data_IF_931164170695
#
_entry.id   IF_931164170695
#
_cell.length_a   1.000
_cell.length_b   1.000
_cell.length_c   1.000
_cell.angle_alpha   90.00
_cell.angle_beta   90.00
_cell.angle_gamma   90.00
#
_symmetry.space_group_name_H-M   'P 1'
#
loop_
_entity.id
_entity.type
_entity.pdbx_description
1 polymer ?
#
# COMPACT_ATOMS: atom_id res chain seq x y z
N UNK A 1 33.67 12.01 -8.47
CA UNK A 1 33.39 12.42 -9.80
C UNK A 1 33.10 14.17 -9.11
N UNK A 2 33.43 15.01 -9.00
CA UNK A 2 32.80 16.28 -8.57
C UNK A 2 32.02 16.92 -8.80
N UNK A 3 30.44 16.77 -8.32
CA UNK A 3 28.86 16.37 -8.47
C UNK A 3 29.12 16.33 -10.59
N UNK A 4 28.21 15.39 -10.66
CA UNK A 4 27.99 14.51 -12.24
C UNK A 4 27.09 15.71 -12.83
N UNK A 5 26.41 16.79 -11.80
CA UNK A 5 25.21 17.40 -12.69
C UNK A 5 24.70 18.02 -11.28
N UNK A 6 23.94 19.62 -12.49
CA UNK A 6 23.30 20.35 -11.24
C UNK A 6 22.42 19.83 -10.14
N UNK A 7 21.63 18.79 -10.11
CA UNK A 7 20.63 18.33 -9.56
C UNK A 7 21.39 17.18 -8.45
N UNK A 8 22.64 16.97 -8.82
CA UNK A 8 23.51 16.29 -7.90
C UNK A 8 23.74 17.25 -6.93
N UNK A 9 24.34 18.02 -7.31
CA UNK A 9 24.92 19.34 -6.67
C UNK A 9 24.62 20.22 -5.60
N UNK A 10 22.93 20.13 -6.55
CA UNK A 10 21.72 21.10 -5.34
C UNK A 10 21.64 19.90 -4.13
N UNK A 11 21.32 18.40 -4.09
CA UNK A 11 20.62 17.58 -3.13
C UNK A 11 22.01 17.61 -2.27
N UNK A 12 23.34 17.46 -2.98
CA UNK A 12 24.49 17.02 -2.26
C UNK A 12 24.57 18.62 -0.91
N UNK A 13 24.29 19.91 -1.71
CA UNK A 13 24.37 20.78 -0.65
C UNK A 13 23.17 20.65 0.36
N UNK A 14 22.01 20.48 0.12
CA UNK A 14 20.88 19.96 1.15
C UNK A 14 20.96 18.96 1.80
N UNK A 15 21.56 17.88 1.80
CA UNK A 15 22.32 16.47 2.32
C UNK A 15 23.15 17.45 3.36
N UNK A 16 24.36 18.01 2.65
CA UNK A 16 25.21 18.03 3.63
C UNK A 16 24.90 19.82 4.69
N UNK A 17 23.85 20.33 4.79
CA UNK A 17 23.15 21.19 5.66
C UNK A 17 22.63 20.11 6.33
N UNK A 18 21.77 19.54 5.83
CA UNK A 18 21.01 18.47 6.91
C UNK A 18 21.71 17.85 7.89
N UNK A 19 23.04 17.08 7.73
CA UNK A 19 23.93 16.33 8.15
C UNK A 19 24.88 16.88 9.47
N UNK A 20 24.49 18.34 9.09
CA UNK A 20 25.43 19.38 9.85
C UNK A 20 25.01 19.97 11.04
N UNK A 21 23.21 20.45 10.38
CA UNK A 21 22.18 20.80 11.24
C UNK A 21 22.10 19.82 12.46
N UNK A 22 21.46 18.36 11.89
CA UNK A 22 21.58 17.02 12.85
C UNK A 22 22.83 17.04 14.18
N UNK A 23 23.90 17.27 12.98
CA UNK A 23 25.02 16.71 14.28
C UNK A 23 25.39 18.07 15.15
N UNK A 24 24.81 19.31 15.01
CA UNK A 24 24.80 20.65 16.03
C UNK A 24 23.90 20.26 17.05
N UNK A 25 22.33 19.63 16.34
CA UNK A 25 21.37 19.53 17.30
C UNK A 25 21.43 18.16 18.15
N UNK A 26 22.36 17.32 17.62
CA UNK A 26 23.38 16.23 18.88
C UNK A 26 23.87 16.44 20.14
N UNK A 27 24.02 18.25 19.93
CA UNK A 27 24.66 18.33 21.43
C UNK A 27 23.87 19.12 22.38
N UNK A 28 22.27 19.11 22.30
CA UNK A 28 21.46 20.09 23.16
C UNK A 28 21.42 18.50 23.96
N UNK A 29 21.03 19.06 25.01
CA UNK A 29 20.69 18.23 26.23
C UNK A 29 19.26 17.27 25.95
N UNK A 30 18.42 17.79 25.45
CA UNK A 30 17.07 16.83 25.37
C UNK A 30 17.43 15.88 24.60
N UNK A 31 17.25 14.47 24.92
CA UNK A 31 17.26 12.85 24.01
C UNK A 31 16.53 13.16 22.93
N UNK A 32 15.06 13.32 23.49
CA UNK A 32 13.99 13.65 22.55
C UNK A 32 14.00 14.63 20.96
N UNK A 33 14.54 15.62 21.90
CA UNK A 33 14.58 16.77 20.76
C UNK A 33 15.57 16.46 19.45
N UNK A 34 16.69 15.47 20.07
CA UNK A 34 17.99 15.40 19.34
C UNK A 34 17.20 14.19 17.78
N UNK A 35 16.32 12.92 18.27
CA UNK A 35 16.13 12.32 17.24
C UNK A 35 14.87 13.02 16.62
N UNK A 36 13.97 13.98 17.12
CA UNK A 36 12.74 14.46 16.11
C UNK A 36 13.39 15.74 14.86
N UNK A 37 14.82 16.06 15.16
CA UNK A 37 15.76 16.81 14.84
C UNK A 37 15.92 16.35 13.48
N UNK A 38 17.05 15.27 13.56
CA UNK A 38 17.17 14.14 12.56
C UNK A 38 16.13 13.74 11.79
N UNK A 39 14.63 12.68 12.16
CA UNK A 39 13.92 12.44 11.44
C UNK A 39 13.39 13.98 11.06
N UNK A 40 12.99 14.86 11.29
CA UNK A 40 12.27 16.20 9.91
C UNK A 40 13.60 16.08 8.63
N UNK A 41 14.82 16.55 9.39
CA UNK A 41 15.55 16.99 8.45
C UNK A 41 15.81 15.86 7.02
N UNK A 42 15.78 14.52 7.84
CA UNK A 42 15.63 13.58 6.50
C UNK A 42 14.53 13.43 6.00
N UNK A 43 13.11 13.47 6.22
CA UNK A 43 12.26 13.74 5.69
C UNK A 43 12.01 14.63 4.53
N UNK A 44 12.76 15.94 4.98
CA UNK A 44 12.30 17.00 4.47
C UNK A 44 13.73 16.83 2.85
N UNK A 45 14.48 15.79 2.93
CA UNK A 45 15.01 15.15 2.01
C UNK A 45 14.53 14.62 0.84
N UNK A 46 14.01 13.67 1.43
CA UNK A 46 12.98 12.76 0.61
C UNK A 46 12.14 13.87 -0.60
N UNK A 47 11.41 14.43 0.32
CA UNK A 47 10.04 15.14 0.05
C UNK A 47 10.43 15.60 -1.47
N UNK A 48 10.92 16.88 -1.89
CA UNK A 48 11.06 17.28 -3.08
C UNK A 48 11.57 16.17 -4.40
N UNK A 49 11.73 15.07 -4.34
CA UNK A 49 12.22 14.30 -5.05
C UNK A 49 11.11 12.67 -5.26
N UNK A 50 10.17 12.67 -4.71
CA UNK A 50 8.99 11.81 -4.93
C UNK A 50 7.63 12.66 -4.94
N UNK A 51 6.74 12.13 -6.21
CA UNK A 51 6.05 12.59 -6.86
C UNK A 51 4.45 13.30 -5.48
N UNK A 52 4.00 13.46 -5.99
CA UNK A 52 2.83 14.27 -5.18
C UNK A 52 1.60 13.32 -4.30
N UNK A 53 1.96 12.17 -4.63
CA UNK A 53 0.92 10.66 -4.19
C UNK A 53 1.26 10.35 -3.32
N UNK A 54 3.36 10.04 -3.60
CA UNK A 54 3.82 9.66 -2.66
C UNK A 54 3.93 10.50 -1.28
N UNK A 55 3.59 9.74 -0.18
CA UNK A 55 4.30 10.69 0.86
C UNK A 55 5.36 10.52 2.01
N UNK A 56 5.40 11.17 2.52
CA UNK A 56 6.44 11.14 3.90
C UNK A 56 5.92 11.48 5.34
N UNK A 57 5.86 10.73 6.15
CA UNK A 57 5.34 11.06 7.28
C UNK A 57 6.26 10.12 8.76
N UNK A 58 5.49 10.21 9.88
CA UNK A 58 5.73 9.58 11.28
C UNK A 58 4.76 8.88 11.53
N UNK A 59 4.60 7.93 12.52
CA UNK A 59 3.57 7.15 13.31
C UNK A 59 3.70 6.03 12.82
N UNK A 60 2.05 5.30 13.20
CA UNK A 60 1.84 3.88 13.51
C UNK A 60 1.13 3.49 12.09
N UNK A 61 1.97 1.79 11.95
CA UNK A 61 1.35 1.14 11.15
C UNK A 61 0.29 0.35 11.41
N UNK A 62 -1.26 0.13 10.87
CA UNK A 62 -2.10 -0.24 10.95
C UNK A 62 -2.77 -1.91 9.83
N UNK A 63 -3.11 -2.70 10.31
CA UNK A 63 -4.08 -3.58 9.22
C UNK A 63 -5.63 -3.30 9.66
N UNK A 64 -6.16 -4.06 8.54
CA UNK A 64 -7.63 -4.16 8.76
C UNK A 64 -7.93 -5.40 9.23
N UNK A 65 -7.50 -6.02 10.03
CA UNK A 65 -7.75 -7.42 10.37
C UNK A 65 -7.72 -7.16 12.30
N UNK A 66 -7.35 -6.24 12.76
CA UNK A 66 -7.70 -5.95 14.45
C UNK A 66 -6.54 -6.19 15.26
N UNK A 67 -5.27 -6.32 13.97
CA UNK A 67 -3.59 -6.75 14.90
C UNK A 67 -3.36 -4.87 15.49
N UNK A 68 -2.85 -5.04 16.66
CA UNK A 68 -2.52 -3.63 17.20
C UNK A 68 -1.90 -3.21 16.64
N UNK A 69 -1.64 -1.74 16.35
CA UNK A 69 -0.79 -0.68 15.96
C UNK A 69 0.78 -0.78 16.40
N UNK A 70 1.29 -0.76 15.16
CA UNK A 70 3.41 -0.96 15.78
C UNK A 70 3.66 0.33 16.43
N UNK A 71 4.19 0.20 17.05
CA UNK A 71 4.91 1.28 17.38
C UNK A 71 5.70 2.26 16.40
N UNK A 72 5.28 3.68 16.84
CA UNK A 72 6.17 4.31 15.92
C UNK A 72 7.49 3.94 15.08
N UNK A 73 7.27 4.28 14.04
CA UNK A 73 8.15 4.24 13.28
C UNK A 73 8.26 5.89 12.56
N UNK A 74 10.25 5.98 12.67
CA UNK A 74 10.32 7.26 12.69
C UNK A 74 10.04 8.33 11.31
N UNK A 75 10.08 7.47 10.16
CA UNK A 75 9.74 7.68 8.62
C UNK A 75 9.18 6.56 8.07
N UNK A 76 8.11 6.87 7.32
CA UNK A 76 7.01 6.12 6.73
C UNK A 76 6.89 7.03 5.33
N UNK A 77 7.62 6.12 4.03
CA UNK A 77 7.48 6.21 2.94
C UNK A 77 5.91 5.74 2.71
N UNK A 78 4.77 6.47 1.99
CA UNK A 78 3.84 5.63 1.66
C UNK A 78 3.16 6.24 0.09
N UNK A 79 2.36 5.51 -0.21
CA UNK A 79 0.99 6.00 -1.58
C UNK A 79 -0.50 6.19 -1.21
N UNK A 80 -0.51 7.65 -1.06
CA UNK A 80 -1.62 8.14 -0.97
C UNK A 80 -3.09 7.57 -1.82
N UNK A 81 -2.81 7.37 -3.35
CA UNK A 81 -3.37 6.92 -4.16
C UNK A 81 -3.67 5.17 -4.18
N UNK A 82 -2.95 4.39 -2.58
CA UNK A 82 -2.78 3.30 -2.80
C UNK A 82 -4.26 2.85 -1.46
N UNK A 83 -4.15 3.74 -0.51
CA UNK A 83 -4.93 4.26 0.75
C UNK A 83 -4.55 5.20 1.32
N UNK A 84 -5.06 6.48 1.46
CA UNK A 84 -4.53 7.91 2.57
C UNK A 84 -4.56 7.08 3.82
N UNK A 85 -3.59 7.84 4.64
CA UNK A 85 -3.16 7.38 5.87
C UNK A 85 -4.34 8.64 6.90
N UNK A 86 -4.66 8.39 7.95
CA UNK A 86 -5.69 9.11 8.99
C UNK A 86 -4.15 10.03 9.31
N UNK A 87 -4.25 11.17 9.37
CA UNK A 87 -2.94 12.16 9.84
C UNK A 87 -3.73 13.03 10.82
N UNK A 88 -3.21 12.82 11.92
CA UNK A 88 -3.05 13.57 13.20
C UNK A 88 -2.67 15.17 13.64
N UNK A 89 -1.63 15.25 13.04
CA UNK A 89 -0.95 16.43 12.68
C UNK A 89 -0.14 16.38 11.27
N UNK A 90 0.16 16.86 10.20
CA UNK A 90 0.64 17.78 9.11
C UNK A 90 1.15 16.58 8.63
N UNK A 91 2.50 16.13 9.35
CA UNK A 91 3.11 14.53 8.72
C UNK A 91 2.84 13.18 9.76
N UNK A 92 1.90 13.42 10.69
CA UNK A 92 2.13 12.28 12.07
C UNK A 92 0.58 11.68 11.41
N UNK A 93 0.83 10.22 11.85
CA UNK A 93 -0.54 9.69 11.80
C UNK A 93 -0.44 7.94 11.77
N UNK A 94 -1.75 7.86 11.15
CA UNK A 94 -2.00 6.18 11.07
C UNK A 94 -2.02 5.66 9.69
N UNK A 95 -0.88 4.77 9.70
CA UNK A 95 -0.95 4.43 8.17
C UNK A 95 -1.47 3.03 7.96
N UNK A 96 -2.43 2.74 6.85
CA UNK A 96 -2.61 1.33 6.25
C UNK A 96 -1.37 0.88 5.58
N UNK A 97 -0.96 -0.96 6.46
CA UNK A 97 0.12 -1.58 5.81
C UNK A 97 -0.10 -1.15 4.03
N UNK A 98 -1.04 -1.49 3.40
CA UNK A 98 -0.94 -1.39 2.20
C UNK A 98 -0.25 0.18 1.50
N UNK A 99 -0.56 0.67 2.20
CA UNK A 99 -0.01 2.10 1.71
C UNK A 99 1.52 1.96 1.79
N UNK A 100 2.53 1.52 2.86
CA UNK A 100 3.30 1.90 3.63
C UNK A 100 4.09 1.19 2.15
N UNK A 101 5.24 1.49 1.93
CA UNK A 101 6.05 1.14 0.64
C UNK A 101 7.33 1.11 1.48
N UNK A 102 8.11 2.14 2.57
CA UNK A 102 8.97 1.98 3.23
C UNK A 102 8.73 2.32 4.51
N UNK A 103 9.74 1.78 5.86
CA UNK A 103 10.45 2.17 6.68
C UNK A 103 11.67 2.52 7.20
N UNK A 104 12.12 3.56 7.70
CA UNK A 104 13.30 4.16 7.96
C UNK A 104 13.41 4.13 9.71
N UNK A 105 13.68 3.79 10.16
CA UNK A 105 14.31 3.99 11.31
C UNK A 105 15.82 4.84 11.05
N UNK A 106 15.74 5.73 12.80
CA UNK A 106 16.81 6.91 12.69
C UNK A 106 17.63 6.53 13.82
N UNK A 107 19.04 6.94 13.72
CA UNK A 107 19.78 6.72 14.73
C UNK A 107 21.02 7.49 14.87
N UNK A 108 21.28 8.15 15.83
CA UNK A 108 22.52 8.90 16.91
C UNK A 108 23.40 8.45 15.93
N UNK A 109 23.31 7.23 16.53
CA UNK A 109 24.88 6.36 16.80
C UNK A 109 24.60 4.41 16.83
N UNK A 110 25.19 4.31 15.42
CA UNK A 110 24.64 2.92 15.22
C UNK A 110 25.76 1.98 15.84
N UNK A 111 24.99 1.01 16.68
CA UNK A 111 25.35 -0.41 16.93
C UNK A 111 24.89 -1.49 17.07
N UNK A 112 25.38 -2.57 17.34
CA UNK A 112 24.80 -3.64 17.45
C UNK A 112 23.50 -4.33 18.21
N UNK A 113 23.29 -2.98 19.79
CA UNK A 113 22.00 -3.23 19.86
C UNK A 113 21.02 -2.30 18.92
N UNK A 114 21.54 -1.56 18.41
CA UNK A 114 20.16 -0.78 17.53
C UNK A 114 19.87 -1.82 16.67
N UNK A 115 20.89 -1.98 15.23
CA UNK A 115 20.36 -2.67 14.53
C UNK A 115 19.90 -4.02 14.87
N UNK A 116 19.82 -4.98 15.96
CA UNK A 116 18.92 -5.79 16.45
C UNK A 116 17.29 -5.07 16.84
N UNK A 117 17.38 -3.85 17.14
CA UNK A 117 16.20 -3.48 17.48
C UNK A 117 15.48 -2.99 16.41
N UNK A 118 16.22 -2.62 15.34
CA UNK A 118 15.66 -2.45 13.82
C UNK A 118 15.45 -3.99 12.94
N UNK A 119 16.16 -4.29 13.18
CA UNK A 119 15.75 -5.63 12.73
C UNK A 119 14.32 -6.69 13.05
N UNK A 120 14.54 -6.21 14.49
CA UNK A 120 13.16 -6.94 15.48
C UNK A 120 11.78 -6.12 14.47
N UNK A 121 11.89 -4.87 14.30
CA UNK A 121 10.89 -3.78 14.28
C UNK A 121 10.21 -4.14 12.51
N UNK A 122 11.69 -4.28 12.01
CA UNK A 122 11.65 -4.64 10.52
C UNK A 122 10.74 -6.37 9.97
N UNK A 123 11.11 -6.97 11.22
CA UNK A 123 10.41 -8.18 11.06
C UNK A 123 9.11 -8.21 11.75
N UNK A 124 8.44 -7.22 12.47
CA UNK A 124 7.48 -7.51 13.09
C UNK A 124 6.44 -6.92 11.43
N UNK A 125 6.81 -5.57 11.13
CA UNK A 125 6.29 -4.86 10.09
C UNK A 125 5.74 -5.84 8.92
N UNK A 126 6.58 -7.00 8.45
CA UNK A 126 6.73 -7.90 7.56
C UNK A 126 5.72 -9.10 7.69
N UNK A 127 6.03 -9.55 9.00
CA UNK A 127 5.39 -10.98 9.46
C UNK A 127 3.93 -10.89 10.15
N UNK A 128 3.62 -9.57 10.71
CA UNK A 128 2.52 -9.57 11.65
C UNK A 128 1.60 -8.95 10.99
N UNK A 129 1.14 -7.92 10.40
CA UNK A 129 0.73 -7.16 9.49
C UNK A 129 0.03 -7.90 8.04
N UNK A 130 -1.45 -8.13 8.23
CA UNK A 130 -1.92 -8.37 7.42
C UNK A 130 -2.28 -7.50 5.72
N UNK A 131 -2.81 -7.89 4.53
CA UNK A 131 -2.57 -6.80 2.93
C UNK A 131 -4.18 -7.55 2.82
N UNK A 132 -4.91 -6.17 2.54
CA UNK A 132 -6.29 -6.71 1.69
C UNK A 132 -5.43 -6.86 0.37
N UNK A 133 -6.49 -7.61 -1.10
CA UNK A 133 -6.31 -8.23 -2.35
C UNK A 133 -6.61 -6.18 -2.85
N UNK A 134 -5.39 -6.16 -3.56
CA UNK A 134 -5.87 -5.12 -4.32
C UNK A 134 -6.19 -5.39 -5.69
N UNK A 135 -6.30 -6.63 -6.29
CA UNK A 135 -6.67 -7.44 -7.77
C UNK A 135 -8.05 -8.02 -8.17
N UNK A 136 -8.74 -7.57 -9.00
CA UNK A 136 -9.65 -8.20 -9.45
C UNK A 136 -9.62 -8.92 -10.74
N UNK A 137 -10.31 -10.57 -10.74
CA UNK A 137 -10.55 -11.43 -11.83
C UNK A 137 -11.47 -10.23 -12.53
N UNK A 138 -12.06 -10.79 -14.45
CA UNK A 138 -12.34 -10.42 -15.03
C UNK A 138 -14.02 -10.25 -14.36
N UNK A 139 -14.49 -11.34 -13.83
CA UNK A 139 -16.07 -10.92 -12.83
C UNK A 139 -16.08 -10.65 -11.88
N UNK A 140 -14.98 -9.45 -11.71
CA UNK A 140 -14.87 -8.45 -10.44
C UNK A 140 -14.58 -8.44 -9.59
N UNK A 141 -14.51 -9.89 -8.79
CA UNK A 141 -13.88 -10.74 -7.60
C UNK A 141 -12.61 -10.46 -7.12
N UNK A 142 -12.97 -9.91 -5.96
CA UNK A 142 -11.13 -9.57 -5.51
C UNK A 142 -10.04 -11.24 -5.54
N UNK A 143 -9.02 -11.45 -5.77
CA UNK A 143 -7.93 -12.37 -6.02
C UNK A 143 -6.88 -12.11 -5.09
N UNK A 144 -6.16 -13.17 -4.23
CA UNK A 144 -5.03 -12.99 -3.81
C UNK A 144 -4.37 -13.35 -4.99
N UNK A 145 -3.09 -12.19 -4.62
CA UNK A 145 -1.56 -11.94 -5.48
C UNK A 145 -0.39 -11.76 -4.48
N UNK A 146 0.30 -11.83 -5.22
CA UNK A 146 1.91 -11.35 -4.40
C UNK A 146 1.74 -9.90 -4.16
N UNK A 147 2.47 -9.54 -3.20
CA UNK A 147 2.29 -8.27 -2.49
C UNK A 147 3.65 -8.10 -1.91
N UNK A 148 4.44 -7.15 -2.50
CA UNK A 148 5.94 -7.60 -1.99
C UNK A 148 5.60 -6.20 -0.64
N UNK A 149 6.24 -6.60 0.37
CA UNK A 149 6.18 -6.26 2.08
C UNK A 149 7.50 -4.91 1.78
N UNK A 150 6.66 -4.35 3.17
CA UNK A 150 7.61 -2.95 2.63
C UNK A 150 9.09 -2.69 3.05
N UNK A 151 9.75 -2.12 2.15
CA UNK A 151 11.68 -2.50 2.55
C UNK A 151 11.78 -0.95 3.53
N UNK A 152 12.76 -2.09 4.71
CA UNK A 152 12.81 -1.72 5.58
C UNK A 152 14.50 -1.05 5.98
N UNK A 153 14.63 0.32 6.00
CA UNK A 153 15.86 0.54 5.95
C UNK A 153 16.11 1.48 7.38
N UNK A 154 17.79 1.46 8.02
CA UNK A 154 18.24 2.13 9.18
C UNK A 154 18.89 3.09 8.25
N UNK A 155 19.10 4.13 9.27
CA UNK A 155 19.65 5.54 8.58
C UNK A 155 20.35 5.84 10.47
N UNK A 156 21.76 6.36 9.90
CA UNK A 156 22.25 6.81 11.34
C UNK A 156 23.54 7.87 10.68
N UNK A 157 23.69 8.45 11.71
CA UNK A 157 24.53 9.86 11.72
C UNK A 157 25.52 9.56 12.02
N UNK A 158 26.18 8.93 12.77
CA UNK A 158 27.26 7.56 13.35
C UNK A 158 27.51 6.41 13.57
N UNK A 159 28.08 6.16 13.73
CA UNK A 159 28.51 3.99 14.23
C UNK A 159 30.10 3.99 14.94
N UNK A 160 29.41 3.12 15.91
CA UNK A 160 30.50 2.63 16.68
C UNK A 160 31.57 2.03 15.49
N UNK A 161 31.92 1.74 14.76
CA UNK A 161 32.35 0.68 14.24
C UNK A 161 33.56 1.54 13.60
N UNK A 162 34.99 1.13 13.61
CA UNK A 162 36.13 2.29 13.17
C UNK A 162 35.91 2.35 11.57
N UNK A 163 36.11 3.77 10.55
CA UNK A 163 36.57 4.21 9.36
C UNK A 163 36.75 3.52 8.93
N UNK A 164 37.72 2.07 8.82
CA UNK A 164 38.85 1.29 8.27
C UNK A 164 38.07 0.08 7.78
N UNK A 165 36.86 -0.18 9.52
CA UNK A 165 36.69 -1.67 9.40
C UNK A 165 36.00 -2.33 8.90
N UNK A 166 35.09 -3.09 9.36
CA UNK A 166 34.21 -3.86 8.76
C UNK A 166 32.77 -3.21 8.50
N UNK A 167 32.18 -3.52 6.97
CA UNK A 167 30.78 -2.91 7.06
C UNK A 167 29.69 -2.97 7.67
N UNK A 168 28.67 -1.97 7.74
CA UNK A 168 27.21 -2.11 8.64
C UNK A 168 26.92 -3.71 8.19
N UNK A 169 27.02 -3.88 6.42
CA UNK A 169 26.19 -5.04 6.16
C UNK A 169 26.93 -6.09 7.03
N UNK A 170 28.58 -6.41 6.78
CA UNK A 170 29.27 -7.38 7.43
C UNK A 170 28.74 -7.63 9.00
N UNK A 171 28.72 -6.16 10.09
CA UNK A 171 28.16 -6.01 11.00
C UNK A 171 26.75 -6.65 11.50
N UNK A 172 25.79 -6.37 10.15
CA UNK A 172 24.10 -6.70 10.52
C UNK A 172 23.92 -8.41 10.21
N UNK A 173 24.76 -8.96 8.77
CA UNK A 173 25.09 -10.49 9.07
C UNK A 173 25.79 -11.36 10.51
N UNK A 174 26.36 -11.03 11.34
CA UNK A 174 26.49 -11.37 12.03
C UNK A 174 25.56 -11.96 13.51
N UNK A 175 24.21 -10.39 13.05
CA UNK A 175 23.44 -10.24 13.71
C UNK A 175 22.10 -11.78 13.41
N UNK A 176 21.80 -11.47 12.58
CA UNK A 176 21.07 -12.82 11.45
C UNK A 176 21.30 -13.67 11.05
N UNK A 177 23.11 -14.09 11.24
CA UNK A 177 23.10 -15.26 10.80
C UNK A 177 22.64 -15.69 9.38
N UNK A 178 22.22 -16.83 9.62
CA UNK A 178 21.82 -17.75 8.62
C UNK A 178 20.22 -17.82 8.55
N UNK A 179 20.10 -16.83 9.55
CA UNK A 179 18.29 -16.39 9.38
C UNK A 179 17.92 -15.43 8.48
N UNK A 180 16.81 -15.25 8.50
CA UNK A 180 15.82 -14.38 7.24
C UNK A 180 16.41 -13.10 7.79
N UNK A 181 16.58 -12.04 7.09
CA UNK A 181 16.65 -11.10 7.63
C UNK A 181 15.46 -10.01 7.11
N UNK A 182 15.45 -8.45 7.75
CA UNK A 182 14.01 -7.88 7.03
C UNK A 182 14.68 -6.46 6.77
N UNK A 183 15.78 -6.18 7.25
CA UNK A 183 16.43 -4.86 6.93
C UNK A 183 16.78 -5.43 5.24
N UNK A 184 16.34 -4.07 4.17
CA UNK A 184 16.96 -3.79 2.96
C UNK A 184 18.01 -3.44 2.48
N UNK A 185 18.00 -2.25 3.49
CA UNK A 185 19.23 -1.26 3.54
C UNK A 185 19.96 -0.36 5.11
N UNK A 186 20.80 0.45 5.09
CA UNK A 186 21.75 0.26 5.97
C UNK A 186 22.23 1.84 5.81
N UNK A 187 22.17 3.17 6.16
CA UNK A 187 22.71 4.07 5.82
C UNK A 187 23.64 4.68 6.99
N UNK A 188 24.82 5.02 6.95
CA UNK A 188 25.52 5.41 7.75
C UNK A 188 26.36 6.89 7.30
N UNK A 189 25.58 8.01 7.59
CA UNK A 189 25.98 9.18 7.05
C UNK A 189 27.57 9.53 7.37
N UNK A 190 28.39 9.98 6.30
CA UNK A 190 30.00 10.12 6.25
C UNK A 190 30.88 9.06 6.21
N UNK A 191 30.08 7.66 5.77
CA UNK A 191 30.80 6.44 5.86
C UNK A 191 30.49 5.37 4.68
N UNK A 192 29.32 4.99 4.78
CA UNK A 192 28.91 4.13 3.40
C UNK A 192 27.09 3.93 3.74
N UNK A 193 26.74 3.19 2.67
CA UNK A 193 25.29 2.82 2.26
C UNK A 193 25.20 1.50 1.75
N UNK A 194 24.81 0.54 2.92
CA UNK A 194 24.50 -0.89 2.33
C UNK A 194 22.91 -1.46 2.15
N UNK A 195 23.08 -2.05 1.24
CA UNK A 195 21.87 -2.37 0.45
C UNK A 195 21.93 -3.80 0.30
N UNK A 196 21.11 -4.56 0.11
CA UNK A 196 20.83 -6.02 -0.07
C UNK A 196 20.12 -5.89 -1.36
N UNK A 197 20.54 -7.25 -2.34
CA UNK A 197 20.37 -7.25 -4.16
C UNK A 197 20.62 -8.23 -4.21
N UNK A 198 19.54 -9.14 -4.89
CA UNK A 198 20.11 -10.63 -5.18
C UNK A 198 20.68 -11.43 -4.26
N UNK A 199 20.50 -11.37 -3.07
CA UNK A 199 20.93 -11.98 -1.92
C UNK A 199 22.73 -11.60 -1.90
N UNK A 200 22.82 -10.56 -1.86
CA UNK A 200 24.13 -10.27 -1.79
C UNK A 200 24.25 -8.94 -1.01
N UNK A 201 24.96 -8.68 -0.18
CA UNK A 201 24.86 -7.08 0.39
C UNK A 201 26.23 -6.17 -0.13
N UNK A 202 25.73 -5.52 -1.26
CA UNK A 202 26.81 -4.28 -1.53
C UNK A 202 26.97 -3.21 -0.66
N UNK A 203 28.04 -3.07 -0.44
CA UNK A 203 28.33 -1.90 0.49
C UNK A 203 29.29 -0.85 -0.10
N UNK A 204 29.02 0.65 -0.11
CA UNK A 204 29.33 1.52 -0.60
C UNK A 204 29.85 2.33 0.36
N UNK A 205 31.43 3.23 -0.19
CA UNK A 205 32.09 3.63 0.84
C UNK A 205 32.15 4.94 0.09
N UNK A 206 31.80 6.19 0.93
CA UNK A 206 32.09 7.63 0.22
C UNK A 206 33.82 8.17 -1.07
N UNK A 207 33.43 8.20 -1.81
CA UNK A 207 34.31 9.09 -3.00
C UNK A 207 34.24 10.40 -2.61
N UNK A 208 33.14 10.80 -1.94
CA UNK A 208 32.71 12.67 -1.71
C UNK A 208 31.84 12.69 -0.59
N UNK A 209 31.67 13.60 -0.24
CA UNK A 209 30.93 14.22 0.91
C UNK A 209 29.72 13.84 0.61
N UNK A 210 29.13 12.76 1.26
CA UNK A 210 27.91 12.42 1.42
C UNK A 210 27.15 11.71 0.36
N UNK A 211 27.77 11.15 -0.88
CA UNK A 211 27.81 10.21 -2.05
C UNK A 211 26.51 9.09 -1.49
N UNK A 212 26.88 8.58 -0.16
CA UNK A 212 26.37 7.65 0.19
C UNK A 212 24.51 7.92 0.76
N UNK A 213 24.32 8.89 1.22
CA UNK A 213 22.83 9.14 1.15
C UNK A 213 22.22 9.67 -0.08
N UNK A 214 22.88 9.89 -0.86
CA UNK A 214 22.57 10.43 -2.33
C UNK A 214 22.14 9.00 -2.67
N UNK A 215 22.96 7.95 -2.55
CA UNK A 215 22.91 6.70 -2.94
C UNK A 215 21.70 5.82 -2.12
N UNK A 216 21.67 6.22 -1.31
CA UNK A 216 20.20 5.86 -0.21
C UNK A 216 18.76 6.40 -1.30
N UNK A 217 18.82 8.04 -1.01
CA UNK A 217 18.01 8.43 -1.73
C UNK A 217 17.64 8.28 -3.20
N UNK A 218 18.46 7.43 -4.26
CA UNK A 218 18.29 7.11 -5.45
C UNK A 218 18.10 5.78 -5.63
N UNK A 219 18.23 4.63 -4.12
CA UNK A 219 17.63 3.81 -4.10
C UNK A 219 16.38 3.75 -3.94
N UNK A 220 15.89 4.06 -2.80
CA UNK A 220 14.69 4.50 -2.85
C UNK A 220 13.80 4.88 -4.07
N UNK A 221 14.45 6.03 -4.48
CA UNK A 221 13.39 6.55 -5.64
C UNK A 221 13.30 5.73 -7.31
N UNK A 222 14.47 5.01 -7.11
CA UNK A 222 14.36 3.56 -8.14
C UNK A 222 13.62 2.43 -8.07
N UNK A 223 12.86 2.34 -6.88
CA UNK A 223 12.52 1.14 -6.15
C UNK A 223 11.49 0.90 -5.46
N UNK A 224 10.67 2.35 -5.09
CA UNK A 224 9.37 1.94 -4.36
C UNK A 224 8.28 1.68 -5.68
N UNK A 225 8.21 2.24 -6.34
CA UNK A 225 7.60 1.58 -7.81
C UNK A 225 7.39 0.22 -8.02
N UNK A 226 8.24 -0.75 -7.60
CA UNK A 226 8.20 -2.13 -7.64
C UNK A 226 7.24 -2.20 -6.54
N UNK A 227 7.53 -1.80 -5.08
CA UNK A 227 6.82 -1.96 -3.60
C UNK A 227 5.22 -1.64 -4.16
N UNK A 228 4.76 -0.81 -4.52
CA UNK A 228 3.21 0.10 -4.76
C UNK A 228 2.98 -0.57 -5.78
N UNK A 229 3.69 -0.95 -7.29
CA UNK A 229 2.52 -1.32 -7.89
C UNK A 229 1.96 -3.13 -7.70
N UNK A 230 2.73 -3.57 -6.95
CA UNK A 230 2.74 -5.10 -6.15
C UNK A 230 0.73 -5.29 -5.27
N UNK A 231 0.89 -3.80 -4.76
CA UNK A 231 -0.77 -3.50 -4.04
C UNK A 231 -1.99 -3.39 -4.74
N UNK A 232 -2.26 -3.04 -6.04
CA UNK A 232 -2.99 -2.97 -6.72
C UNK A 232 -3.98 -1.77 -5.93
N UNK A 233 -5.41 -1.98 -6.22
CA UNK A 233 -6.37 -0.65 -5.29
C UNK A 233 -7.33 -1.82 -4.19
N UNK A 234 -6.49 -1.94 -2.86
CA UNK A 234 -7.27 -2.44 -2.16
C UNK A 234 -8.50 -1.27 -1.76
N UNK A 235 -9.60 -1.83 -1.08
CA UNK A 235 -10.97 -1.03 -0.91
C UNK A 235 -10.78 -0.24 0.44
N UNK A 236 -10.57 1.41 0.88
CA UNK A 236 -10.52 1.96 2.12
C UNK A 236 -12.15 1.33 3.08
N UNK A 237 -12.93 1.20 2.20
CA UNK A 237 -14.01 0.59 3.12
C UNK A 237 -14.12 -0.46 4.18
N UNK A 238 -12.55 -1.19 4.00
CA UNK A 238 -12.35 -2.19 5.35
C UNK A 238 -11.56 -1.55 6.75
N UNK A 239 -11.59 0.02 6.00
CA UNK A 239 -11.01 0.81 7.37
C UNK A 239 -11.95 1.55 8.18
N UNK A 240 -13.07 1.87 7.30
CA UNK A 240 -13.80 3.11 7.97
C UNK A 240 -15.32 2.62 7.39
N UNK A 241 -15.60 1.41 7.24
CA UNK A 241 -16.99 0.61 6.89
C UNK A 241 -17.43 0.56 8.53
N UNK A 242 -18.24 0.57 9.22
CA UNK A 242 -18.57 0.08 10.18
C UNK A 242 -19.11 -1.30 10.36
N UNK A 243 -18.31 -2.61 10.89
CA UNK A 243 -18.74 -3.91 10.94
C UNK A 243 -20.28 -4.51 11.21
N UNK A 244 -21.43 -3.90 11.64
CA UNK A 244 -22.42 -4.17 12.47
C UNK A 244 -23.22 -2.63 11.80
N UNK A 245 -23.73 -3.30 10.35
CA UNK A 245 -24.96 -2.37 10.30
C UNK A 245 -25.89 -3.36 9.89
N UNK A 246 -27.30 -2.72 10.37
CA UNK A 246 -28.58 -2.86 9.94
C UNK A 246 -28.93 -2.03 8.38
N UNK A 247 -29.35 -3.11 7.38
CA UNK A 247 -29.75 -2.35 6.12
C UNK A 247 -30.61 -2.85 5.48
N UNK A 248 -31.93 -1.49 5.06
CA UNK A 248 -33.42 -1.31 4.52
C UNK A 248 -32.71 -1.42 3.15
N UNK A 249 -33.38 -2.50 2.58
CA UNK A 249 -33.44 -2.50 0.66
C UNK A 249 -34.47 -1.63 1.03
N UNK A 250 -34.35 -0.55 0.05
CA UNK A 250 -35.87 0.05 -0.45
C UNK A 250 -34.90 0.17 -2.24
N UNK A 251 -35.42 -0.27 -3.05
CA UNK A 251 -35.63 -0.44 -4.73
C UNK A 251 -35.76 0.95 -5.13
N UNK A 252 -34.41 1.71 -5.62
CA UNK A 252 -34.98 3.02 -6.47
C UNK A 252 -35.83 2.88 -7.31
N UNK A 253 -35.97 1.63 -7.99
CA UNK A 253 -36.99 1.83 -9.18
C UNK A 253 -38.31 0.27 -8.55
N UNK A 254 -39.10 0.60 -8.70
CA UNK A 254 -40.26 -0.62 -9.38
C UNK A 254 -40.47 -0.91 -10.04
N UNK A 255 -39.78 -2.01 -10.53
CA UNK A 255 -39.42 -2.94 -11.67
C UNK A 255 -40.81 -3.49 -12.23
N UNK A 256 -41.26 -3.71 -13.01
CA UNK A 256 -42.22 -4.92 -13.58
C UNK A 256 -42.12 -6.34 -13.12
N UNK A 257 -42.86 -6.62 -13.00
CA UNK A 257 -43.13 -8.36 -12.85
C UNK A 257 -44.19 -9.26 -14.07
N UNK A 258 -42.90 -9.43 -14.74
CA UNK A 258 -43.39 -10.25 -15.86
C UNK A 258 -43.98 -11.85 -14.93
N UNK A 259 -45.38 -11.88 -15.31
CA UNK A 259 -45.93 -13.58 -15.17
C UNK A 259 -45.52 -14.14 -16.23
N UNK A 260 -44.96 -15.20 -15.75
CA UNK A 260 -44.57 -16.50 -17.40
C UNK A 260 -45.94 -17.70 -17.06
N UNK A 261 -46.18 -18.63 -17.43
CA UNK A 261 -46.66 -19.76 -17.28
C UNK A 261 -46.19 -20.59 -17.78
N UNK A 262 -46.34 -21.81 -17.14
CA UNK A 262 -45.89 -23.10 -17.67
C UNK A 262 -46.55 -24.25 -18.67
N UNK A 263 -45.98 -24.47 -19.90
CA UNK A 263 -46.39 -24.68 -21.12
C UNK A 263 -46.92 -25.94 -20.61
N UNK A 264 -46.47 -26.94 -20.12
CA UNK A 264 -47.28 -28.48 -19.32
C UNK A 264 -48.23 -28.72 -18.39
N UNK A 265 -47.79 -27.65 -17.38
CA UNK A 265 -48.72 -27.75 -16.35
C UNK A 265 -49.38 -26.59 -15.91
N UNK A 266 -49.12 -25.68 -16.74
CA UNK A 266 -50.11 -24.64 -16.37
C UNK A 266 -49.53 -23.37 -14.97
N UNK A 267 -49.07 -24.01 -13.74
CA UNK A 267 -48.58 -23.53 -13.35
C UNK A 267 -47.96 -22.22 -14.20
N UNK A 268 -48.78 -20.74 -13.05
CA UNK A 268 -47.92 -19.45 -12.94
C UNK A 268 -46.61 -19.14 -12.28
N UNK A 269 -46.05 -18.12 -12.55
CA UNK A 269 -44.64 -17.56 -11.84
C UNK A 269 -44.48 -16.40 -12.15
N UNK A 270 -44.26 -15.02 -11.35
CA UNK A 270 -44.36 -14.11 -11.16
C UNK A 270 -42.34 -14.04 -11.30
N UNK A 271 -41.68 -13.09 -12.09
CA UNK A 271 -40.59 -12.76 -11.70
C UNK A 271 -40.18 -11.84 -12.13
N UNK A 272 -38.94 -10.97 -12.08
CA UNK A 272 -38.26 -9.70 -12.55
C UNK A 272 -36.99 -10.44 -13.40
N UNK A 273 -37.05 -10.44 -14.68
CA UNK A 273 -36.05 -11.19 -15.07
C UNK A 273 -34.85 -9.69 -15.49
N UNK A 274 -33.88 -10.52 -15.62
CA UNK A 274 -32.82 -10.21 -15.88
C UNK A 274 -32.56 -10.08 -17.77
N UNK A 275 -31.78 -9.19 -18.30
CA UNK A 275 -31.59 -9.34 -19.74
C UNK A 275 -29.58 -8.91 -20.05
N UNK A 276 -29.36 -9.93 -19.47
CA UNK A 276 -27.75 -9.98 -19.63
C UNK A 276 -27.27 -9.37 -21.18
N UNK A 277 -26.73 -8.24 -21.23
CA UNK A 277 -26.01 -7.76 -22.68
C UNK A 277 -26.88 -6.96 -23.33
N UNK A 278 -28.31 -6.84 -23.19
CA UNK A 278 -28.98 -5.92 -23.99
C UNK A 278 -29.36 -4.95 -23.09
N UNK A 279 -29.08 -3.55 -23.99
CA UNK A 279 -28.74 -2.52 -23.49
C UNK A 279 -30.49 -1.74 -23.73
N UNK A 280 -30.76 -1.73 -24.93
CA UNK A 280 -31.94 -1.78 -25.30
C UNK A 280 -32.67 -2.74 -26.53
N UNK A 281 -33.92 -3.15 -25.91
CA UNK A 281 -34.47 -3.79 -26.63
C UNK A 281 -36.02 -3.89 -26.18
N UNK A 282 -36.16 -4.02 -27.53
CA UNK A 282 -38.21 -4.31 -27.51
C UNK A 282 -38.31 -5.68 -28.43
N UNK A 283 -39.27 -6.52 -27.59
CA UNK A 283 -39.31 -7.77 -27.79
C UNK A 283 -41.02 -7.14 -28.36
N UNK A 284 -41.38 -8.05 -29.43
CA UNK A 284 -42.78 -8.27 -29.76
C UNK A 284 -42.81 -9.40 -29.66
N UNK A 285 -44.18 -10.24 -28.91
CA UNK A 285 -43.69 -11.94 -29.14
C UNK A 285 -43.98 -12.22 -27.57
N UNK A 286 -43.66 -13.22 -26.97
CA UNK A 286 -43.99 -13.63 -25.82
C UNK A 286 -41.70 -13.97 -25.29
N UNK A 287 -42.01 -13.62 -24.04
CA UNK A 287 -40.82 -13.88 -23.31
C UNK A 287 -40.67 -15.41 -22.74
N UNK A 288 -39.80 -15.98 -22.77
CA UNK A 288 -39.44 -17.63 -22.65
C UNK A 288 -37.95 -16.96 -21.38
N UNK A 289 -38.26 -17.27 -19.87
CA UNK A 289 -37.22 -17.53 -19.09
C UNK A 289 -36.53 -18.62 -18.73
N UNK A 290 -35.29 -18.58 -18.49
CA UNK A 290 -34.21 -19.57 -18.96
C UNK A 290 -34.33 -21.01 -17.84
N UNK A 291 -35.24 -20.41 -16.79
CA UNK A 291 -35.77 -21.11 -15.64
C UNK A 291 -37.18 -22.05 -15.97
N UNK A 292 -36.32 -23.54 -15.72
CA UNK A 292 -37.74 -24.44 -15.88
C UNK A 292 -38.70 -24.50 -14.40
N UNK A 293 -40.06 -24.70 -15.03
CA UNK A 293 -40.88 -25.43 -13.54
C UNK A 293 -40.44 -26.66 -13.31
N UNK A 294 -41.28 -26.87 -12.18
CA UNK A 294 -41.12 -27.84 -11.19
C UNK A 294 -41.17 -29.40 -11.95
N UNK A 295 -42.37 -28.99 -13.17
CA UNK A 295 -42.60 -30.01 -13.62
C UNK A 295 -41.38 -30.50 -14.56
N UNK A 296 -40.49 -29.46 -14.87
CA UNK A 296 -39.79 -29.97 -16.20
C UNK A 296 -40.02 -29.04 -17.47
N UNK A 297 -41.29 -28.19 -17.28
CA UNK A 297 -41.50 -27.53 -18.38
C UNK A 297 -41.15 -26.33 -18.50
N UNK A 298 -40.85 -25.75 -19.88
CA UNK A 298 -40.86 -24.32 -20.06
C UNK A 298 -41.38 -23.01 -19.05
N UNK A 299 -41.19 -21.86 -19.14
CA UNK A 299 -41.90 -20.89 -18.40
C UNK A 299 -42.00 -19.44 -19.44
N UNK A 300 -43.35 -19.71 -20.21
CA UNK A 300 -43.31 -18.46 -21.07
C UNK A 300 -44.23 -17.39 -21.12
N UNK A 301 -44.24 -16.00 -20.90
CA UNK A 301 -44.97 -15.12 -20.94
C UNK A 301 -45.95 -15.49 -22.01
N UNK A 302 -47.27 -14.37 -22.04
CA UNK A 302 -47.97 -14.45 -22.96
C UNK A 302 -47.74 -13.27 -23.79
N UNK A 303 -48.09 -13.26 -25.07
CA UNK A 303 -47.59 -12.39 -26.03
C UNK A 303 -48.11 -10.58 -25.55
N UNK A 304 -47.34 -9.97 -26.47
CA UNK A 304 -46.64 -8.63 -25.58
C UNK A 304 -45.60 -8.02 -26.53
N UNK A 305 -45.95 -6.31 -26.12
CA UNK A 305 -44.98 -5.60 -26.63
C UNK A 305 -43.88 -5.69 -25.32
N UNK A 306 -42.91 -5.96 -25.08
CA UNK A 306 -41.54 -5.33 -23.50
C UNK A 306 -40.38 -5.03 -24.15
N UNK A 307 -40.61 -3.84 -23.15
CA UNK A 307 -39.44 -3.22 -23.13
C UNK A 307 -38.30 -2.94 -22.42
N UNK A 308 -37.06 -3.36 -22.69
CA UNK A 308 -35.73 -3.82 -22.27
C UNK A 308 -35.32 -2.53 -22.01
N UNK A 309 -34.61 -1.89 -21.33
CA UNK A 309 -33.43 -0.82 -21.06
C UNK A 309 -32.28 -0.93 -20.21
N UNK A 310 -31.48 -0.95 -19.98
CA UNK A 310 -30.21 -1.03 -19.24
C UNK A 310 -30.51 -2.63 -18.56
N UNK A 311 -30.54 -4.20 -18.86
CA UNK A 311 -30.60 -5.61 -19.31
C UNK A 311 -31.69 -5.17 -17.80
N UNK A 312 -32.75 -4.83 -17.87
CA UNK A 312 -34.05 -5.02 -17.14
C UNK A 312 -34.92 -4.82 -17.75
N UNK A 313 -36.26 -5.16 -17.81
CA UNK A 313 -37.88 -4.91 -18.10
C UNK A 313 -38.40 -4.08 -17.33
N UNK A 314 -38.52 -2.79 -18.57
CA UNK A 314 -39.59 -1.45 -18.07
C UNK A 314 -40.93 -1.43 -18.35
N UNK A 315 -40.81 -1.76 -19.19
CA UNK A 315 -42.39 -1.85 -19.86
C UNK A 315 -42.69 -3.10 -20.51
N UNK A 316 -44.30 -3.58 -19.93
CA UNK A 316 -44.84 -4.52 -20.38
C UNK A 316 -46.47 -4.01 -21.64
N UNK A 317 -46.17 -4.17 -22.37
CA UNK A 317 -47.63 -3.91 -23.12
C UNK A 317 -48.14 -5.06 -23.38
N UNK A 318 -49.55 -5.45 -22.97
CA UNK A 318 -49.80 -6.82 -23.14
C UNK A 318 -50.84 -6.65 -24.58
N UNK A 319 -50.82 -7.78 -25.38
CA UNK A 319 -51.87 -7.46 -26.68
C UNK A 319 -52.97 -8.01 -26.34
#
# INVERSE_FOLDING_TARGET
>A
MKNKNPYQALLRGKVTSAIAQARAAAHMTHQGVKGSVLEILLSQLFRPLLPADIGVGTGQIIDAFGNPPSPQIDIVIYNKAILPPVLVDHNVGIFPIESVLYTIEVKTTLNSRELSIAELSAKTINTVYKYLPGKIDEEGNRINHSISKPRAVVFALNTDLKANGMTEAERYKKIYKKETHYLGAICVAGREYCYENDEHWISMRNEEDFDEVLALISGITNTYRGVSDSRGYPLLGYYVAPENITSIITPSVVLPELTVKCVQCGKELKTIPTFAGFKDLTINGAITIPSLCECGGKLTSEKGTYIIKNERLREINPI
#
